data_IF_421418360735
#
_entry.id   IF_421418360735
#
_cell.length_a   1.000
_cell.length_b   1.000
_cell.length_c   1.000
_cell.angle_alpha   90.00
_cell.angle_beta   90.00
_cell.angle_gamma   90.00
#
_symmetry.space_group_name_H-M   'P 1'
#
loop_
_entity.id
_entity.type
_entity.pdbx_description
1 polymer ?
#
# COMPACT_ATOMS: atom_id res chain seq x y z
N UNK A 1 4.79 14.59 -2.43
CA UNK A 1 5.01 13.24 -2.92
C UNK A 1 3.57 12.63 -1.98
N UNK A 2 3.23 11.69 -2.68
CA UNK A 2 2.17 10.94 -1.91
C UNK A 2 2.37 9.25 -1.67
N UNK A 3 1.89 8.77 -0.75
CA UNK A 3 1.78 7.29 -0.54
C UNK A 3 0.55 6.84 -1.70
N UNK A 4 1.10 5.63 -2.18
CA UNK A 4 0.08 4.77 -2.72
C UNK A 4 -0.44 3.81 -1.94
N UNK A 5 -0.67 3.67 -0.41
CA UNK A 5 -1.20 3.65 0.43
C UNK A 5 -2.45 4.57 1.06
N UNK A 6 -3.18 3.94 1.50
CA UNK A 6 -4.21 4.70 2.49
C UNK A 6 -5.62 4.34 2.69
N UNK A 7 -6.26 4.47 3.66
CA UNK A 7 -7.80 4.44 4.10
C UNK A 7 -8.51 5.99 4.38
N UNK A 8 -9.93 5.56 3.98
CA UNK A 8 -10.26 6.82 4.12
C UNK A 8 -12.14 6.09 3.91
N UNK A 9 -13.01 6.79 5.34
CA UNK A 9 -14.14 6.18 5.47
C UNK A 9 -14.76 7.63 5.75
N UNK A 10 -16.28 7.76 5.23
CA UNK A 10 -17.04 8.38 5.42
C UNK A 10 -18.53 7.56 5.40
N UNK A 11 -19.48 8.34 6.56
CA UNK A 11 -21.06 8.34 6.32
C UNK A 11 -22.01 9.38 6.78
N UNK A 12 -23.13 8.85 5.90
CA UNK A 12 -24.27 9.93 5.67
C UNK A 12 -25.34 9.31 5.93
N UNK A 13 -26.35 9.94 6.56
CA UNK A 13 -27.51 9.83 7.08
C UNK A 13 -28.32 10.22 5.96
N UNK A 14 -29.54 9.39 5.57
CA UNK A 14 -30.82 10.20 4.65
C UNK A 14 -32.04 9.04 5.37
N UNK A 15 -32.95 9.94 5.48
CA UNK A 15 -34.61 8.93 5.91
C UNK A 15 -34.15 7.83 6.55
N UNK A 16 -33.60 8.13 7.60
CA UNK A 16 -33.26 7.09 8.57
C UNK A 16 -32.32 5.75 7.91
N UNK A 17 -31.87 5.82 7.03
CA UNK A 17 -30.48 5.04 6.32
C UNK A 17 -29.33 5.57 6.59
N UNK A 18 -28.32 4.83 7.37
CA UNK A 18 -27.00 5.06 6.98
C UNK A 18 -26.09 4.52 6.10
N UNK A 19 -25.51 5.47 5.06
CA UNK A 19 -25.29 4.63 4.42
C UNK A 19 -23.42 5.14 4.84
N UNK A 20 -22.30 4.08 4.46
CA UNK A 20 -21.26 3.66 5.03
C UNK A 20 -20.07 3.76 3.68
N UNK A 21 -19.36 4.61 3.12
CA UNK A 21 -18.38 4.38 2.53
C UNK A 21 -16.99 3.89 2.84
N UNK A 22 -16.09 2.95 2.69
CA UNK A 22 -14.81 2.91 3.29
C UNK A 22 -13.84 2.16 1.92
N UNK A 23 -12.86 3.18 1.84
CA UNK A 23 -12.15 3.47 0.96
C UNK A 23 -10.97 2.32 0.95
N UNK A 24 -10.02 1.47 0.41
CA UNK A 24 -8.60 1.14 0.50
C UNK A 24 -7.84 1.44 -0.62
N UNK A 25 -6.80 2.00 -0.47
CA UNK A 25 -6.01 2.02 -1.72
C UNK A 25 -4.58 0.97 -1.19
N UNK A 26 -4.09 0.65 -2.53
CA UNK A 26 -2.71 -0.60 -2.01
C UNK A 26 -1.86 0.11 -3.54
N UNK A 27 -0.97 -0.26 -3.15
CA UNK A 27 0.68 -0.51 -4.38
C UNK A 27 0.24 -1.29 -5.24
N UNK A 28 0.19 -0.84 -6.38
CA UNK A 28 -0.37 -1.69 -7.76
C UNK A 28 0.27 -1.42 -8.62
N UNK A 29 0.68 -1.81 -10.21
CA UNK A 29 0.95 -1.03 -11.06
C UNK A 29 0.41 0.00 -11.96
N UNK A 30 -0.96 -0.36 -12.15
CA UNK A 30 -1.77 -0.04 -12.87
C UNK A 30 -3.10 0.14 -11.80
N UNK A 31 -4.14 1.49 -12.40
CA UNK A 31 -5.35 1.52 -12.05
C UNK A 31 -6.31 -0.07 -11.59
N UNK A 32 -6.16 -0.54 -10.85
CA UNK A 32 -7.38 -1.39 -10.28
C UNK A 32 -8.17 -1.33 -9.39
N UNK A 33 -9.99 -1.00 -9.87
CA UNK A 33 -11.24 -0.43 -8.97
C UNK A 33 -11.81 -2.26 -8.91
N UNK A 34 -11.55 -2.03 -7.11
CA UNK A 34 -12.97 -3.70 -6.76
C UNK A 34 -13.65 -2.52 -6.14
N UNK A 35 -14.84 -2.80 -6.53
CA UNK A 35 -15.98 -2.73 -6.18
C UNK A 35 -16.84 -3.35 -5.29
N UNK A 36 -17.37 -3.02 -3.93
CA UNK A 36 -18.27 -4.02 -3.27
C UNK A 36 -19.50 -3.14 -3.32
N UNK A 37 -20.89 -3.42 -4.09
CA UNK A 37 -21.56 -1.91 -4.01
C UNK A 37 -23.36 -2.86 -3.47
N UNK A 38 -23.74 -2.84 -3.06
CA UNK A 38 -25.43 -3.50 -2.57
C UNK A 38 -26.39 -3.88 -3.93
N UNK A 39 -26.83 -4.26 -4.16
CA UNK A 39 -27.62 -4.49 -5.08
C UNK A 39 -29.08 -3.33 -5.73
N UNK A 40 -28.94 -3.11 -4.30
CA UNK A 40 -29.92 -1.30 -4.45
C UNK A 40 -29.27 -0.41 -5.35
N UNK A 41 -27.69 -0.36 -5.31
CA UNK A 41 -26.90 0.65 -5.68
C UNK A 41 -26.24 0.15 -6.95
N UNK A 42 -26.58 -1.12 -7.75
CA UNK A 42 -25.58 -1.53 -8.76
C UNK A 42 -25.79 -0.03 -10.10
N UNK A 43 -27.09 0.75 -9.92
CA UNK A 43 -27.31 1.10 -11.55
C UNK A 43 -26.07 2.14 -10.77
N UNK A 44 -25.37 2.79 -10.09
CA UNK A 44 -24.99 3.53 -9.82
C UNK A 44 -22.94 3.34 -9.98
N UNK A 45 -22.96 2.09 -10.09
CA UNK A 45 -21.43 1.85 -10.02
C UNK A 45 -20.84 2.22 -10.70
N UNK A 46 -21.37 2.42 -12.20
CA UNK A 46 -20.03 2.97 -13.71
C UNK A 46 -19.88 4.73 -12.98
N UNK A 47 -21.26 5.47 -12.35
CA UNK A 47 -20.78 6.84 -11.43
C UNK A 47 -19.60 7.26 -10.67
N UNK A 48 -19.66 6.16 -10.11
CA UNK A 48 -18.59 5.61 -8.76
C UNK A 48 -17.55 5.69 -9.42
N UNK A 49 -17.36 4.68 -10.26
CA UNK A 49 -15.97 4.36 -11.06
C UNK A 49 -15.62 5.60 -11.71
N UNK A 50 -16.47 6.15 -12.44
CA UNK A 50 -15.44 7.16 -13.02
C UNK A 50 -14.82 8.07 -12.07
N UNK A 51 -15.55 8.37 -11.19
CA UNK A 51 -15.26 9.97 -10.16
C UNK A 51 -14.02 9.27 -9.59
N UNK A 52 -13.67 7.63 -9.05
CA UNK A 52 -12.36 7.16 -8.88
C UNK A 52 -11.37 7.58 -10.07
N UNK A 53 -11.48 7.19 -10.59
CA UNK A 53 -10.64 7.57 -12.15
C UNK A 53 -10.63 8.94 -12.30
N UNK A 54 -10.96 9.72 -11.81
CA UNK A 54 -10.76 10.97 -12.21
C UNK A 54 -9.60 11.31 -11.31
N UNK A 55 -9.38 11.15 -9.86
CA UNK A 55 -8.88 11.16 -8.76
C UNK A 55 -7.83 10.38 -8.58
N UNK A 56 -7.80 9.39 -8.85
CA UNK A 56 -6.74 8.51 -8.42
C UNK A 56 -6.23 7.54 -9.94
N UNK A 57 -5.04 7.93 -10.19
CA UNK A 57 -4.22 7.67 -11.36
C UNK A 57 -3.80 6.16 -11.53
N UNK A 58 -3.26 6.12 -10.57
CA UNK A 58 -2.36 4.16 -10.39
C UNK A 58 -2.83 3.67 -8.54
N UNK A 59 -2.61 2.31 -8.73
CA UNK A 59 -2.75 1.64 -7.37
C UNK A 59 -4.00 0.82 -7.56
N UNK A 60 -4.04 -0.15 -6.73
CA UNK A 60 -5.74 -0.73 -6.18
C UNK A 60 -6.32 -0.25 -5.27
N UNK A 61 -7.24 0.01 -5.33
CA UNK A 61 -8.21 0.51 -4.47
C UNK A 61 -9.71 -0.19 -4.56
N UNK A 62 -9.79 -1.01 -3.49
CA UNK A 62 -10.89 -1.44 -2.71
C UNK A 62 -11.83 -0.70 -2.13
N UNK A 63 -13.31 -0.41 -2.82
CA UNK A 63 -14.40 0.55 -2.19
C UNK A 63 -15.29 -0.71 -1.70
N UNK A 64 -16.26 -0.62 -0.69
CA UNK A 64 -16.63 -0.81 -0.24
C UNK A 64 -18.37 0.25 0.15
N UNK A 65 -19.19 -0.40 -0.20
CA UNK A 65 -20.33 0.55 0.49
C UNK A 65 -21.50 -0.68 1.37
N UNK A 66 -21.79 0.16 2.50
CA UNK A 66 -22.56 -0.82 3.30
C UNK A 66 -23.99 0.89 3.77
N UNK A 67 -24.62 -0.48 3.19
CA UNK A 67 -26.43 0.32 3.55
C UNK A 67 -26.93 -0.48 5.00
N UNK A 68 -27.46 0.09 6.14
CA UNK A 68 -27.45 0.22 7.30
C UNK A 68 -29.02 0.97 7.08
N UNK A 69 -29.87 0.17 7.17
CA UNK A 69 -31.11 0.83 7.77
C UNK A 69 -31.35 1.13 9.31
N UNK A 70 -32.48 2.17 9.50
CA UNK A 70 -32.49 2.11 11.04
C UNK A 70 -32.90 1.40 11.88
N UNK A 71 -32.66 0.84 12.94
CA UNK A 71 -34.11 0.08 13.91
C UNK A 71 -35.50 1.07 13.39
N UNK A 72 -36.11 -0.20 12.89
CA UNK A 72 -37.38 0.34 12.86
C UNK A 72 -38.11 0.71 11.19
N UNK A 73 -36.88 0.69 10.32
CA UNK A 73 -37.51 0.00 8.78
C UNK A 73 -38.00 -0.67 8.71
N UNK A 74 -39.26 -0.72 8.63
CA UNK A 74 -40.45 -1.23 8.18
C UNK A 74 -40.56 -2.68 7.81
N UNK A 75 -39.86 -3.98 7.88
CA UNK A 75 -40.55 -5.04 8.01
C UNK A 75 -42.24 -4.73 8.34
N UNK A 76 -43.21 -4.87 6.96
CA UNK A 76 -44.51 -4.99 6.93
C UNK A 76 -44.86 -6.12 6.43
N UNK A 77 -45.31 -6.97 7.74
CA UNK A 77 -46.06 -8.10 7.30
C UNK A 77 -47.38 -8.10 6.58
N UNK A 78 -46.87 -8.54 5.51
CA UNK A 78 -48.73 -8.56 4.47
C UNK A 78 -48.69 -9.90 4.22
N UNK A 79 -50.54 -9.75 4.83
CA UNK A 79 -51.49 -10.98 4.14
C UNK A 79 -51.29 -11.25 2.98
N UNK A 80 -51.46 -12.51 1.92
CA UNK A 80 -51.44 -13.24 1.02
C UNK A 80 -53.11 -13.08 0.92
N UNK A 81 -54.22 -12.37 1.21
CA UNK A 81 -55.20 -12.13 0.62
C UNK A 81 -55.87 -13.06 -0.33
N UNK A 82 -55.48 -13.51 -1.51
CA UNK A 82 -55.57 -14.04 -2.51
C UNK A 82 -55.18 -15.66 -2.02
N UNK A 83 -54.14 -15.93 -1.68
CA UNK A 83 -53.75 -17.32 -0.95
C UNK A 83 -54.88 -17.89 -0.16
N UNK A 84 -54.82 -16.99 0.84
CA UNK A 84 -55.42 -17.37 2.50
C UNK A 84 -57.22 -17.38 1.85
N UNK A 85 -58.34 -17.29 0.68
CA UNK A 85 -59.25 -17.20 0.20
C UNK A 85 -59.05 -18.26 -0.71
N UNK A 86 -58.25 -18.76 -1.22
CA UNK A 86 -58.21 -20.74 -2.00
C UNK A 86 -57.91 -21.08 -0.75
N UNK A 87 -56.91 -21.38 0.56
CA UNK A 87 -56.71 -21.77 1.24
C UNK A 87 -58.08 -21.89 1.90
N UNK A 88 -58.71 -21.14 2.80
CA UNK A 88 -60.18 -21.64 3.24
C UNK A 88 -61.12 -21.87 2.37
N UNK A 89 -61.23 -21.88 1.13
CA UNK A 89 -61.66 -22.50 0.08
C UNK A 89 -61.36 -24.26 0.30
N UNK A 90 -60.39 -24.07 -0.36
CA UNK A 90 -59.77 -25.81 -0.13
C UNK A 90 -60.51 -26.46 0.83
N UNK A 91 -60.23 -25.82 2.39
CA UNK A 91 -60.51 -26.26 3.65
C UNK A 91 -61.97 -26.45 3.74
N UNK A 92 -62.76 -25.74 2.99
CA UNK A 92 -64.23 -25.58 3.18
C UNK A 92 -64.45 -27.03 2.31
N UNK A 93 -64.15 -27.06 0.99
CA UNK A 93 -64.57 -28.15 0.19
C UNK A 93 -64.13 -29.67 0.92
N UNK A 94 -62.48 -29.11 1.00
CA UNK A 94 -62.40 -30.78 1.89
C UNK A 94 -63.13 -31.42 3.55
N UNK A 95 -63.73 -30.52 4.17
CA UNK A 95 -64.62 -30.44 5.43
C UNK A 95 -65.51 -31.26 4.98
N UNK A 96 -66.29 -30.56 3.26
CA UNK A 96 -67.47 -31.12 3.13
C UNK A 96 -67.47 -32.27 2.91
N UNK A 97 -66.25 -32.76 1.90
CA UNK A 97 -65.92 -33.76 0.52
C UNK A 97 -66.10 -35.15 1.83
N UNK A 98 -65.27 -34.68 3.01
CA UNK A 98 -64.48 -36.05 3.62
C UNK A 98 -65.42 -36.08 5.18
N UNK A 99 -66.41 -35.16 5.74
CA UNK A 99 -66.88 -34.84 6.65
C UNK A 99 -66.58 -34.95 7.99
N UNK A 100 -65.50 -33.82 7.98
CA UNK A 100 -64.07 -33.35 8.89
C UNK A 100 -65.50 -32.86 9.77
N UNK A 101 -65.08 -33.00 11.22
CA UNK A 101 -65.67 -32.08 11.75
C UNK A 101 -64.23 -30.94 12.89
N UNK A 102 -64.95 -29.91 13.31
CA UNK A 102 -64.34 -28.91 13.83
C UNK A 102 -64.85 -27.68 12.89
N UNK A 103 -64.04 -26.57 13.57
CA UNK A 103 -64.70 -25.10 12.90
C UNK A 103 -63.02 -24.80 12.44
N UNK A 104 -63.32 -23.61 11.23
CA UNK A 104 -62.20 -22.94 10.55
C UNK A 104 -61.55 -21.56 12.12
N UNK A 105 -60.22 -21.95 12.65
CA UNK A 105 -59.96 -21.16 13.64
C UNK A 105 -59.34 -20.00 13.22
N UNK A 106 -58.43 -19.07 14.06
CA UNK A 106 -57.41 -18.31 13.31
C UNK A 106 -55.99 -19.07 13.74
N UNK A 107 -56.21 -20.30 14.52
CA UNK A 107 -54.69 -20.91 14.17
C UNK A 107 -54.38 -21.62 13.39
N UNK A 108 -55.06 -21.19 12.41
CA UNK A 108 -55.38 -21.90 11.22
C UNK A 108 -54.16 -21.00 10.47
N UNK A 109 -53.84 -20.05 10.40
CA UNK A 109 -53.11 -19.18 9.96
C UNK A 109 -51.54 -19.00 9.93
N UNK A 110 -51.76 -19.64 11.31
CA UNK A 110 -50.47 -20.16 11.56
C UNK A 110 -49.40 -20.82 11.19
N UNK A 111 -50.71 -22.10 10.87
CA UNK A 111 -50.05 -23.13 10.24
C UNK A 111 -50.36 -23.65 8.46
N UNK A 112 -50.62 -22.17 8.17
CA UNK A 112 -51.07 -22.22 6.80
C UNK A 112 -49.37 -22.15 5.94
N UNK A 113 -49.67 -22.53 4.63
CA UNK A 113 -48.60 -21.98 3.85
C UNK A 113 -48.06 -20.71 3.61
N UNK A 114 -47.16 -20.24 4.32
CA UNK A 114 -46.39 -18.92 3.86
C UNK A 114 -47.73 -18.00 3.45
N UNK A 115 -48.57 -17.74 4.40
CA UNK A 115 -49.66 -17.10 3.83
C UNK A 115 -48.95 -15.59 4.64
N UNK A 116 -48.04 -15.42 5.35
CA UNK A 116 -47.59 -13.89 5.43
C UNK A 116 -46.34 -13.51 4.87
N UNK A 117 -46.18 -12.45 4.09
CA UNK A 117 -45.17 -12.16 3.34
C UNK A 117 -44.29 -11.06 4.31
N UNK A 118 -42.94 -11.09 4.50
CA UNK A 118 -42.09 -9.88 4.96
C UNK A 118 -41.71 -9.22 3.79
N UNK A 119 -42.52 -8.08 3.42
CA UNK A 119 -42.20 -7.29 2.82
C UNK A 119 -41.17 -5.73 3.27
N UNK A 120 -39.72 -5.96 2.96
CA UNK A 120 -39.04 -4.78 2.99
C UNK A 120 -39.58 -3.78 1.95
N UNK A 121 -39.47 -2.43 2.91
CA UNK A 121 -40.06 -1.31 2.27
C UNK A 121 -39.27 -0.86 1.20
N UNK A 122 -40.00 -0.96 -0.11
CA UNK A 122 -38.96 -0.75 -1.75
C UNK A 122 -38.23 0.53 -1.42
N UNK A 123 -37.03 0.49 -1.64
CA UNK A 123 -36.25 1.40 -1.47
C UNK A 123 -36.20 2.36 -2.89
N UNK A 124 -36.21 3.25 -2.73
CA UNK A 124 -35.92 4.23 -4.19
C UNK A 124 -34.62 4.56 -3.86
N UNK A 125 -33.42 3.71 -4.79
CA UNK A 125 -32.53 4.23 -4.75
C UNK A 125 -31.97 5.80 -4.93
N UNK A 126 -32.71 6.50 -5.98
CA UNK A 126 -32.46 7.72 -6.72
C UNK A 126 -32.56 8.33 -5.15
N UNK A 127 -33.74 8.65 -4.10
CA UNK A 127 -33.50 9.30 -3.50
C UNK A 127 -32.00 9.64 -2.53
N UNK A 128 -31.62 8.29 -1.87
CA UNK A 128 -30.17 8.24 -1.21
C UNK A 128 -29.49 8.91 -2.37
N UNK A 129 -29.55 8.37 -3.48
CA UNK A 129 -28.15 8.82 -4.75
C UNK A 129 -27.81 10.09 -4.24
N UNK A 130 -27.70 11.06 -3.97
CA UNK A 130 -26.95 12.17 -3.08
C UNK A 130 -26.34 11.86 -1.89
N UNK A 131 -26.76 11.49 -0.74
CA UNK A 131 -26.01 11.12 -0.10
C UNK A 131 -25.04 10.00 -0.32
N UNK A 132 -25.02 9.00 -1.21
CA UNK A 132 -23.78 7.79 -1.85
C UNK A 132 -22.76 8.88 -1.97
N UNK A 133 -23.33 9.91 -2.74
CA UNK A 133 -22.19 10.32 -3.51
C UNK A 133 -21.62 11.84 -3.02
N UNK A 134 -22.35 12.44 -1.58
CA UNK A 134 -21.38 13.35 -0.67
C UNK A 134 -20.81 12.05 0.57
N UNK A 135 -20.93 11.42 0.33
CA UNK A 135 -20.30 9.94 1.55
C UNK A 135 -18.99 9.96 0.66
N UNK A 136 -19.00 9.10 -0.53
CA UNK A 136 -18.03 9.38 -1.63
C UNK A 136 -17.02 10.38 -1.59
N UNK A 137 -17.24 11.49 -2.23
CA UNK A 137 -16.52 13.12 -2.01
C UNK A 137 -16.21 12.97 -0.48
N UNK A 138 -16.74 12.74 0.37
CA UNK A 138 -16.06 12.68 1.51
C UNK A 138 -14.80 11.85 2.14
N UNK A 139 -15.07 10.24 1.80
CA UNK A 139 -14.39 9.31 2.03
C UNK A 139 -12.96 9.19 0.96
N UNK A 140 -13.03 9.69 -0.44
CA UNK A 140 -11.72 10.42 -0.97
C UNK A 140 -10.94 10.98 -0.69
N UNK A 141 -11.76 12.13 -0.15
CA UNK A 141 -11.28 13.31 0.75
C UNK A 141 -10.00 12.86 2.05
N UNK A 142 -10.87 12.00 2.65
CA UNK A 142 -10.14 11.71 3.72
C UNK A 142 -8.88 10.38 3.43
N UNK A 143 -8.84 9.57 2.62
CA UNK A 143 -8.32 8.68 1.57
C UNK A 143 -6.97 9.53 1.03
N UNK A 144 -6.93 10.86 0.64
CA UNK A 144 -6.56 11.93 -0.40
C UNK A 144 -5.35 12.80 1.31
N UNK A 145 -6.14 12.53 2.44
CA UNK A 145 -5.44 12.99 3.40
C UNK A 145 -4.73 11.90 3.93
N UNK A 146 -4.82 10.78 4.04
CA UNK A 146 -4.28 9.50 4.26
C UNK A 146 -3.03 9.61 3.20
N UNK A 147 -3.17 9.27 2.31
CA UNK A 147 -1.90 9.28 1.65
C UNK A 147 -1.06 10.21 1.49
N UNK A 148 -1.50 11.61 1.56
CA UNK A 148 -0.65 12.59 2.01
C UNK A 148 0.38 12.55 3.44
N UNK A 149 -0.42 12.02 4.51
CA UNK A 149 0.42 11.94 5.60
C UNK A 149 1.10 10.92 5.87
N UNK A 150 0.80 9.82 5.08
CA UNK A 150 1.83 8.68 4.93
C UNK A 150 3.13 9.41 4.60
N UNK A 151 2.95 9.74 3.26
CA UNK A 151 3.91 10.02 2.15
C UNK A 151 4.40 11.22 2.66
N UNK A 152 4.15 12.31 3.30
CA UNK A 152 5.36 13.18 4.06
C UNK A 152 6.27 11.93 5.19
N UNK A 153 5.80 11.41 5.60
CA UNK A 153 6.44 10.50 7.02
C UNK A 153 7.46 9.39 5.92
N UNK A 154 6.70 8.89 5.20
CA UNK A 154 8.13 8.35 4.18
C UNK A 154 9.22 9.20 3.65
N UNK A 155 8.72 10.42 2.69
CA UNK A 155 9.39 11.58 2.66
C UNK A 155 10.71 11.65 3.73
N UNK A 156 9.91 11.94 5.03
CA UNK A 156 10.82 12.42 6.26
C UNK A 156 11.76 11.15 6.21
N UNK A 157 11.62 10.07 6.14
CA UNK A 157 12.60 8.77 6.31
C UNK A 157 13.79 9.17 5.18
N UNK A 158 13.43 8.80 4.05
CA UNK A 158 13.96 8.42 3.19
C UNK A 158 14.86 10.04 3.54
N UNK A 159 14.52 10.92 3.33
CA UNK A 159 15.95 11.93 3.51
C UNK A 159 16.98 11.74 5.18
N UNK A 160 15.97 10.85 6.25
CA UNK A 160 17.18 10.62 7.60
C UNK A 160 17.96 9.62 6.22
N UNK A 161 17.59 8.70 5.84
CA UNK A 161 18.65 7.44 5.07
C UNK A 161 19.85 8.13 4.35
N UNK A 162 19.02 9.56 3.55
CA UNK A 162 20.00 9.93 2.67
C UNK A 162 21.06 10.71 3.87
N UNK A 163 20.76 11.53 4.37
CA UNK A 163 21.45 12.17 5.45
C UNK A 163 22.80 11.35 6.12
N UNK A 164 22.18 9.79 6.25
CA UNK A 164 23.31 8.33 6.66
C UNK A 164 24.20 8.69 5.36
N UNK A 165 23.85 8.11 4.25
CA UNK A 165 24.69 8.24 2.99
C UNK A 165 25.38 9.41 2.62
N UNK A 166 25.26 10.81 2.94
CA UNK A 166 26.11 11.72 3.02
C UNK A 166 27.30 11.36 3.58
N UNK A 167 27.24 11.23 5.29
CA UNK A 167 27.39 10.93 6.00
C UNK A 167 28.93 10.03 6.26
N UNK A 168 28.09 8.91 5.82
CA UNK A 168 29.05 7.21 5.17
C UNK A 168 30.09 7.75 4.44
N UNK A 169 29.46 8.80 3.41
CA UNK A 169 30.48 8.68 2.31
C UNK A 169 31.81 9.58 2.51
N UNK A 170 31.64 10.29 3.61
CA UNK A 170 32.41 11.48 4.12
C UNK A 170 33.51 10.94 4.82
N UNK A 171 32.91 9.75 5.81
CA UNK A 171 33.23 8.88 6.48
C UNK A 171 34.46 7.54 5.80
N UNK A 172 33.70 7.47 4.44
CA UNK A 172 34.48 6.55 3.64
C UNK A 172 35.96 7.24 3.14
N UNK A 173 36.17 8.60 2.91
CA UNK A 173 36.79 9.36 2.44
C UNK A 173 38.15 9.82 3.50
N UNK A 174 37.22 9.85 4.30
CA UNK A 174 38.18 10.15 5.61
C UNK A 174 38.95 9.17 6.21
N UNK A 175 38.68 7.76 5.99
CA UNK A 175 39.12 6.59 6.28
C UNK A 175 40.07 5.95 5.18
N UNK A 176 40.00 6.08 3.99
CA UNK A 176 40.74 6.13 3.33
C UNK A 176 41.76 6.93 2.89
N UNK A 177 41.81 8.56 3.00
CA UNK A 177 42.95 9.32 3.44
C UNK A 177 43.60 8.99 4.03
N UNK A 178 43.33 8.26 5.54
CA UNK A 178 43.87 7.91 6.94
C UNK A 178 44.91 6.55 6.33
N UNK A 179 44.09 5.58 5.69
CA UNK A 179 45.04 4.64 4.67
C UNK A 179 45.57 4.53 3.79
N UNK A 180 45.78 5.78 3.16
CA UNK A 180 46.64 5.93 2.35
C UNK A 180 48.18 6.63 3.20
N UNK A 181 47.93 7.07 3.91
CA UNK A 181 48.68 8.21 4.55
C UNK A 181 49.40 7.13 5.56
N UNK A 182 49.20 5.97 5.96
CA UNK A 182 49.99 4.87 6.64
C UNK A 182 50.98 4.79 6.17
N UNK A 183 52.45 4.71 6.59
CA UNK A 183 53.69 4.42 5.98
C UNK A 183 53.45 2.81 6.38
N UNK A 184 53.81 2.13 5.22
CA UNK A 184 53.88 0.48 5.61
C UNK A 184 55.11 0.29 6.31
N UNK A 185 54.67 -0.18 7.06
CA UNK A 185 56.00 -0.50 7.81
C UNK A 185 56.39 -1.38 7.53
N UNK A 186 57.32 -1.26 6.75
CA UNK A 186 58.18 -2.63 6.10
C UNK A 186 58.61 -3.77 7.50
N UNK A 187 57.89 -4.70 7.02
CA UNK A 187 57.88 -6.11 8.00
C UNK A 187 59.28 -6.81 8.13
N UNK A 188 60.51 -5.93 7.46
CA UNK A 188 61.54 -6.47 7.49
C UNK A 188 62.72 -5.63 8.66
N UNK A 189 62.45 -6.81 9.34
CA UNK A 189 63.67 -6.88 10.49
C UNK A 189 64.82 -7.18 9.52
N UNK A 190 66.03 -6.51 9.91
CA UNK A 190 67.54 -7.12 9.11
C UNK A 190 67.33 -8.81 9.91
N UNK A 191 67.65 -9.39 8.66
CA UNK A 191 67.38 -11.47 8.54
C UNK A 191 68.92 -11.32 8.29
N UNK A 192 70.01 -11.54 9.34
CA UNK A 192 70.97 -12.42 8.81
C UNK A 192 70.92 -13.73 8.61
N UNK A 193 70.93 -13.84 7.22
CA UNK A 193 70.59 -15.12 7.00
C UNK A 193 71.03 -15.62 5.45
N UNK A 194 71.87 -16.15 4.81
CA UNK A 194 72.09 -16.61 3.23
C UNK A 194 70.95 -17.43 3.28
N UNK A 195 69.94 -17.28 2.03
CA UNK A 195 69.00 -18.29 1.58
C UNK A 195 68.37 -17.48 0.29
N UNK A 196 68.18 -17.70 -0.92
CA UNK A 196 68.22 -17.87 -2.31
C UNK A 196 66.74 -16.98 -2.05
N UNK A 197 66.15 -16.28 -2.88
CA UNK A 197 65.26 -14.89 -2.77
C UNK A 197 63.68 -16.05 -3.49
N UNK A 198 63.13 -16.61 -2.52
CA UNK A 198 61.31 -17.16 -2.75
C UNK A 198 60.59 -15.79 -3.81
N UNK A 199 59.95 -16.22 -4.77
CA UNK A 199 59.13 -15.33 -5.59
C UNK A 199 57.89 -14.95 -4.51
N UNK A 200 57.77 -14.38 -3.73
CA UNK A 200 56.96 -14.16 -2.97
C UNK A 200 56.55 -12.34 -2.93
N UNK A 201 57.59 -11.78 -3.65
CA UNK A 201 57.41 -10.46 -3.58
C UNK A 201 56.56 -9.87 -4.48
N UNK A 202 55.91 -10.48 -5.33
CA UNK A 202 54.86 -10.24 -6.20
C UNK A 202 53.90 -9.55 -5.87
N UNK A 203 52.79 -10.61 -5.11
CA UNK A 203 52.14 -10.82 -4.61
C UNK A 203 51.53 -9.24 -3.68
N UNK A 204 52.89 -8.93 -2.66
CA UNK A 204 52.39 -7.58 -1.46
C UNK A 204 52.39 -6.77 -2.28
N UNK A 205 53.22 -6.47 -3.63
CA UNK A 205 53.28 -5.19 -4.36
C UNK A 205 52.65 -5.00 -5.15
N UNK A 206 51.55 -6.09 -5.76
CA UNK A 206 50.44 -6.08 -6.30
C UNK A 206 49.29 -5.51 -5.25
N UNK A 207 49.82 -6.24 -4.22
CA UNK A 207 48.28 -5.42 -3.03
C UNK A 207 48.17 -4.28 -2.94
N UNK A 208 49.83 -3.30 -2.80
CA UNK A 208 50.12 -2.06 -2.72
C UNK A 208 49.74 -1.08 -4.25
N UNK A 209 49.83 -1.51 -5.19
CA UNK A 209 49.29 -1.37 -6.57
C UNK A 209 47.37 -1.38 -6.55
N UNK A 210 46.94 -1.99 -6.22
CA UNK A 210 45.62 -2.29 -5.62
C UNK A 210 44.91 -1.45 -5.00
N UNK A 211 45.93 -0.75 -4.23
CA UNK A 211 45.25 0.78 -3.85
C UNK A 211 44.54 1.94 -4.92
N UNK A 212 44.00 1.19 -5.88
CA UNK A 212 43.68 1.89 -6.94
C UNK A 212 42.95 3.26 -6.19
N UNK A 213 43.08 4.34 -6.70
CA UNK A 213 42.12 5.50 -5.96
C UNK A 213 41.13 5.34 -6.59
N UNK A 214 40.21 5.31 -5.09
CA UNK A 214 39.41 5.39 -5.14
C UNK A 214 38.37 7.09 -4.73
N UNK A 215 39.13 8.22 -4.91
CA UNK A 215 38.67 8.80 -5.13
C UNK A 215 37.44 9.27 -6.50
N UNK A 216 37.83 8.93 -7.20
CA UNK A 216 36.58 9.12 -8.59
C UNK A 216 35.28 8.14 -8.23
N UNK A 217 35.32 7.33 -7.39
CA UNK A 217 34.06 6.64 -6.75
C UNK A 217 33.34 7.02 -5.75
N UNK A 218 33.96 7.94 -4.70
CA UNK A 218 33.71 9.02 -3.92
C UNK A 218 33.15 9.83 -4.20
N UNK A 219 33.70 10.37 -5.14
CA UNK A 219 33.11 11.92 -5.53
C UNK A 219 31.56 11.60 -6.72
N UNK A 220 31.62 10.12 -6.88
CA UNK A 220 30.43 10.01 -7.94
C UNK A 220 29.15 9.62 -7.01
N UNK A 221 29.65 8.72 -5.98
CA UNK A 221 29.05 8.64 -4.96
C UNK A 221 28.00 9.79 -4.25
N UNK A 222 29.36 10.47 -3.78
CA UNK A 222 28.57 12.02 -3.18
C UNK A 222 27.44 12.52 -4.18
N UNK A 223 27.90 12.59 -5.73
CA UNK A 223 27.05 13.31 -6.56
C UNK A 223 25.78 12.85 -6.66
N UNK A 224 25.83 10.94 -6.35
CA UNK A 224 24.19 10.36 -6.48
C UNK A 224 23.30 10.52 -5.65
N UNK A 225 24.15 10.81 -4.19
CA UNK A 225 23.22 10.70 -3.05
C UNK A 225 22.79 12.43 -3.09
N UNK A 226 23.62 13.00 -3.39
CA UNK A 226 23.12 14.54 -3.83
C UNK A 226 21.89 14.40 -4.58
N UNK A 227 22.15 14.28 -6.13
CA UNK A 227 21.40 14.10 -7.24
C UNK A 227 19.84 13.64 -6.46
N UNK A 228 19.97 12.10 -5.21
CA UNK A 228 19.12 11.59 -4.75
C UNK A 228 18.07 12.15 -4.50
N UNK A 229 18.90 13.22 -3.14
CA UNK A 229 17.86 14.37 -2.29
C UNK A 229 17.53 15.12 -3.12
N UNK A 230 17.86 15.88 -4.32
CA UNK A 230 17.15 16.62 -5.15
C UNK A 230 16.21 16.01 -5.81
N UNK A 231 16.32 14.34 -6.42
CA UNK A 231 14.87 14.01 -7.26
C UNK A 231 13.73 14.19 -5.80
N UNK A 232 13.96 13.64 -4.79
CA UNK A 232 12.56 13.26 -3.32
C UNK A 232 12.07 14.66 -3.34
N UNK A 233 12.38 15.79 -4.39
CA UNK A 233 12.27 17.10 -4.11
C UNK A 233 10.79 17.27 -5.48
N UNK A 234 11.30 16.81 -6.23
CA UNK A 234 10.46 17.00 -7.53
C UNK A 234 9.00 16.46 -7.42
N UNK A 235 8.00 17.07 -8.56
CA UNK A 235 6.87 17.03 -8.44
C UNK A 235 6.91 15.83 -9.48
N UNK A 236 6.12 14.88 -8.94
CA UNK A 236 5.86 14.01 -10.41
C UNK A 236 6.04 12.68 -10.38
N UNK A 237 6.24 11.83 -11.28
CA UNK A 237 6.40 10.44 -11.42
C UNK A 237 7.79 10.03 -10.55
N UNK A 238 8.60 10.09 -9.96
CA UNK A 238 10.10 10.36 -9.31
C UNK A 238 10.71 8.85 -9.16
N UNK A 239 9.88 7.38 -9.35
CA UNK A 239 10.00 6.49 -9.00
C UNK A 239 11.37 5.89 -9.53
N UNK A 240 11.45 6.09 -10.86
CA UNK A 240 12.53 5.70 -11.98
C UNK A 240 13.56 5.79 -11.78
N UNK A 241 13.64 7.30 -11.37
CA UNK A 241 14.62 8.49 -11.35
C UNK A 241 15.38 7.82 -9.88
N UNK A 242 14.57 7.54 -8.80
CA UNK A 242 15.20 7.16 -7.36
C UNK A 242 15.78 5.30 -7.97
N UNK A 243 15.42 4.25 -8.49
CA UNK A 243 15.76 3.49 -8.85
C UNK A 243 17.18 3.75 -9.64
N UNK A 244 17.34 4.29 -10.56
CA UNK A 244 18.53 4.60 -11.34
C UNK A 244 19.29 4.67 -10.35
N UNK A 245 19.34 5.83 -9.59
CA UNK A 245 20.01 6.82 -8.58
C UNK A 245 20.39 5.87 -7.37
N UNK A 246 20.08 5.09 -6.98
CA UNK A 246 19.74 3.67 -6.00
C UNK A 246 20.83 2.61 -6.67
N UNK A 247 20.85 2.36 -7.98
CA UNK A 247 21.58 1.17 -8.52
C UNK A 247 23.18 1.65 -8.96
N UNK A 248 23.52 3.06 -9.05
CA UNK A 248 24.34 4.04 -8.94
C UNK A 248 25.47 3.64 -7.80
N UNK A 249 24.56 4.42 -6.73
CA UNK A 249 24.88 4.48 -5.38
C UNK A 249 25.52 3.33 -5.21
N UNK A 250 24.82 1.78 -5.22
CA UNK A 250 24.94 0.44 -4.83
C UNK A 250 26.29 0.22 -5.44
N UNK A 251 26.60 0.09 -6.91
CA UNK A 251 27.84 0.38 -7.94
C UNK A 251 28.63 1.13 -7.17
N UNK A 252 29.20 2.18 -7.12
CA UNK A 252 29.68 2.88 -6.50
C UNK A 252 30.34 2.62 -5.42
N UNK A 253 29.27 2.02 -4.26
CA UNK A 253 29.80 1.30 -2.85
C UNK A 253 30.25 -0.21 -2.78
N UNK A 254 29.95 -0.58 -4.00
CA UNK A 254 30.65 -2.32 -4.22
C UNK A 254 32.01 -2.16 -4.95
N UNK A 255 32.49 -1.04 -5.65
CA UNK A 255 33.95 -0.27 -6.60
C UNK A 255 34.69 -0.51 -4.92
N UNK A 256 33.45 1.01 -4.49
CA UNK A 256 35.10 1.29 -3.16
C UNK A 256 35.11 0.29 -2.20
N UNK A 257 34.44 -0.63 -2.07
CA UNK A 257 34.69 -1.98 -0.80
C UNK A 257 35.07 -3.08 -1.32
N UNK A 258 35.71 -3.68 -3.01
CA UNK A 258 36.45 -4.44 -3.68
C UNK A 258 37.69 -3.57 -3.69
N UNK A 259 37.92 -2.32 -4.54
CA UNK A 259 39.13 -1.59 -3.85
C UNK A 259 39.63 -1.04 -2.75
N UNK A 260 39.23 -1.43 -1.88
CA UNK A 260 39.56 -1.19 -0.35
C UNK A 260 38.59 -1.89 0.51
N UNK A 261 39.33 -3.30 0.91
CA UNK A 261 38.67 -4.03 1.75
C UNK A 261 38.84 -4.12 3.06
N UNK A 262 39.23 -3.38 3.70
CA UNK A 262 39.77 -2.93 5.20
C UNK A 262 38.18 -2.92 6.00
N UNK A 263 38.67 -3.49 7.15
CA UNK A 263 37.09 -4.07 7.45
C UNK A 263 36.39 -3.11 7.89
N UNK A 264 36.88 -1.61 8.44
CA UNK A 264 36.57 -0.41 8.73
C UNK A 264 35.70 0.08 7.74
N UNK A 265 35.89 -0.10 6.21
CA UNK A 265 35.58 0.66 5.22
C UNK A 265 34.06 -0.05 4.61
N UNK A 266 34.59 -1.29 4.84
CA UNK A 266 33.76 -2.66 4.53
C UNK A 266 32.42 -2.43 5.33
N UNK A 267 32.74 -2.21 6.91
CA UNK A 267 31.33 -1.80 7.57
C UNK A 267 30.67 -0.84 6.94
N UNK A 268 31.42 0.19 6.73
CA UNK A 268 30.57 1.60 6.01
C UNK A 268 29.74 1.73 4.96
N UNK A 269 30.49 0.56 4.11
CA UNK A 269 29.96 0.25 2.88
C UNK A 269 28.54 -0.59 2.95
N UNK A 270 28.94 -1.63 4.05
CA UNK A 270 27.54 -2.52 4.23
C UNK A 270 26.08 -2.07 4.36
N UNK A 271 26.96 -0.77 6.03
CA UNK A 271 25.88 -0.08 6.25
C UNK A 271 25.38 0.90 5.42
N UNK A 272 25.92 1.56 4.58
CA UNK A 272 25.37 2.17 3.21
C UNK A 272 24.52 1.53 2.88
N UNK A 273 25.00 0.32 1.67
CA UNK A 273 23.62 -0.76 1.35
C UNK A 273 22.26 -1.20 2.46
N UNK A 274 22.40 -1.17 3.61
CA UNK A 274 21.67 -1.30 3.84
C UNK A 274 20.67 -0.26 4.03
N UNK A 275 21.13 1.27 4.17
CA UNK A 275 20.58 2.32 3.43
C UNK A 275 19.67 2.13 2.35
N UNK A 276 20.43 1.91 1.01
CA UNK A 276 19.98 2.20 -0.32
C UNK A 276 18.52 1.33 -0.42
N UNK A 277 18.62 -0.38 0.11
CA UNK A 277 17.65 -0.70 0.44
C UNK A 277 16.44 -0.50 1.01
N UNK A 278 17.12 0.15 2.36
CA UNK A 278 15.56 0.52 2.75
C UNK A 278 14.73 1.58 1.91
N UNK A 279 15.66 2.76 1.26
CA UNK A 279 14.60 3.77 0.42
C UNK A 279 14.33 3.13 -0.85
N UNK A 280 14.86 2.35 -1.49
CA UNK A 280 14.60 1.32 -2.60
C UNK A 280 13.14 0.85 -1.96
N UNK A 281 12.75 -0.08 -0.96
CA UNK A 281 11.51 -0.52 -0.55
C UNK A 281 10.51 0.56 -0.25
N UNK A 282 11.25 2.07 0.32
CA UNK A 282 10.14 2.65 0.25
C UNK A 282 9.72 3.63 -0.85
N UNK A 283 10.37 4.01 -2.09
CA UNK A 283 10.32 4.72 -3.17
C UNK A 283 9.36 3.55 -4.20
N UNK A 284 8.64 2.51 -3.66
CA UNK A 284 7.92 1.37 -4.47
C UNK A 284 6.36 1.86 -3.74
N UNK A 285 6.41 2.29 -2.41
CA UNK A 285 5.00 2.74 -2.44
C UNK A 285 5.03 4.49 -2.77
N UNK A 286 5.42 5.28 -2.96
CA UNK A 286 5.40 6.49 -3.24
C UNK A 286 4.81 6.98 -4.81
N UNK A 287 4.05 7.99 -4.81
CA UNK A 287 3.40 8.99 -6.11
C UNK A 287 3.73 9.89 -6.05
#
# INVERSE_FOLDING_TARGET
MRSMTGYGEASQQVRGTKITIQMRSLNHRHLDLQLRVPREYLGFEEEIRKQLRERIARGRVDLFVNRTAAKGSERTLELDEPLLRQYLGSIRVAKKKFRLAGDLDVALLSTGPDLFRIRDTEIDPRAEKAAIFRALQSALNKLDQSRQREGRQLAADMHCQIDYLKKASIDIEARAAELGTRPVKSAFGPREGNGSPRLERDGDAQALLFKGDINEEIVRLKTHVTALAGVLREIGSVGKKIDFLLQEIQRELNTISSKMPQLEVVQLVLAGKERVEKIREQSQNIE
#
